data_IF_062698729954
#
_entry.id   IF_062698729954
#
_cell.length_a   1.000
_cell.length_b   1.000
_cell.length_c   1.000
_cell.angle_alpha   90.00
_cell.angle_beta   90.00
_cell.angle_gamma   90.00
#
_symmetry.space_group_name_H-M   'P 1'
#
loop_
_entity.id
_entity.type
_entity.pdbx_description
1 polymer ?
#
# COMPACT_ATOMS: atom_id res chain seq x y z
N UNK A 1 -15.72 27.77 -2.12
CA UNK A 1 -15.58 27.06 -4.01
C UNK A 1 -14.35 25.91 -2.88
N UNK A 2 -14.76 24.62 -2.59
CA UNK A 2 -13.26 24.04 -1.71
C UNK A 2 -12.63 23.98 -2.93
N UNK A 3 -11.35 23.93 -3.51
CA UNK A 3 -10.50 23.34 -3.75
C UNK A 3 -10.42 21.61 -3.94
N UNK A 4 -11.09 20.99 -4.76
CA UNK A 4 -10.59 19.78 -4.81
C UNK A 4 -9.69 18.91 -5.29
N UNK A 5 -8.79 18.93 -4.57
CA UNK A 5 -7.24 18.46 -4.98
C UNK A 5 -7.29 17.23 -5.12
N UNK A 6 -7.47 16.31 -6.65
CA UNK A 6 -7.36 15.09 -6.75
C UNK A 6 -6.19 14.81 -6.71
N UNK A 7 -5.69 13.85 -6.57
CA UNK A 7 -4.49 13.11 -6.55
C UNK A 7 -4.17 13.17 -8.55
N UNK A 8 -3.32 13.87 -8.20
CA UNK A 8 -2.90 14.28 -9.91
C UNK A 8 -1.19 14.32 -9.80
N UNK A 9 0.05 12.88 -10.27
CA UNK A 9 0.78 13.29 -10.03
C UNK A 9 1.85 13.89 -11.18
N UNK A 10 0.85 14.15 -12.21
CA UNK A 10 1.96 14.19 -13.71
C UNK A 10 2.29 15.95 -14.06
N UNK A 11 2.66 16.65 -12.53
CA UNK A 11 2.81 18.08 -12.68
C UNK A 11 3.87 18.43 -12.07
N UNK A 12 4.56 17.55 -11.17
CA UNK A 12 5.81 18.58 -10.36
C UNK A 12 7.16 17.45 -10.84
N UNK A 13 8.04 18.30 -10.90
CA UNK A 13 9.46 18.53 -11.48
C UNK A 13 10.27 17.89 -10.59
N UNK A 14 9.34 16.37 -9.78
CA UNK A 14 10.16 15.59 -8.68
C UNK A 14 11.19 14.71 -9.62
N UNK A 15 12.32 14.43 -9.78
CA UNK A 15 13.26 13.58 -10.25
C UNK A 15 12.58 12.17 -9.39
N UNK A 16 11.27 11.83 -9.70
CA UNK A 16 10.84 10.35 -8.92
C UNK A 16 11.81 9.46 -8.41
N UNK A 17 12.35 9.39 -9.04
CA UNK A 17 14.05 8.31 -8.66
C UNK A 17 14.36 8.98 -7.59
N UNK A 18 14.44 10.25 -7.50
CA UNK A 18 15.23 10.66 -6.12
C UNK A 18 14.34 10.47 -4.30
N UNK A 19 12.85 10.58 -5.01
CA UNK A 19 11.36 10.48 -3.86
C UNK A 19 11.26 9.31 -3.01
N UNK A 20 11.71 9.25 -2.04
CA UNK A 20 11.70 8.88 -0.81
C UNK A 20 10.84 8.31 0.06
N UNK A 21 9.64 9.46 0.06
CA UNK A 21 8.81 9.78 0.86
C UNK A 21 7.85 10.54 0.12
N UNK A 22 6.74 9.97 0.40
CA UNK A 22 5.21 10.56 -0.25
C UNK A 22 4.34 10.78 0.51
N UNK A 23 4.00 11.94 0.61
CA UNK A 23 2.59 11.91 1.70
C UNK A 23 1.82 12.81 0.98
N UNK A 24 0.34 11.72 0.52
CA UNK A 24 -0.67 12.20 -0.40
C UNK A 24 -2.10 12.46 0.69
N UNK A 25 -1.77 12.81 1.39
CA UNK A 25 -3.21 12.46 2.87
C UNK A 25 -4.28 13.51 2.23
N UNK A 26 -5.03 13.18 2.33
CA UNK A 26 -6.24 14.13 2.00
C UNK A 26 -6.48 14.68 1.08
N UNK A 27 -5.50 14.04 0.01
CA UNK A 27 -5.56 14.27 -1.87
C UNK A 27 -7.48 13.32 -2.41
N UNK A 28 -7.75 13.62 -2.60
CA UNK A 28 -9.16 12.96 -2.98
C UNK A 28 -8.72 12.09 -4.36
N UNK A 29 -8.87 10.76 -4.11
CA UNK A 29 -8.69 9.63 -5.23
C UNK A 29 -9.78 9.88 -6.52
N UNK A 30 -9.74 9.91 -7.58
CA UNK A 30 -10.53 9.82 -8.85
C UNK A 30 -11.03 8.59 -9.04
N UNK A 31 -12.37 7.89 -8.44
CA UNK A 31 -13.29 6.76 -8.31
C UNK A 31 -13.10 5.68 -7.93
N UNK A 32 -11.47 5.76 -6.61
CA UNK A 32 -11.58 5.56 -5.05
C UNK A 32 -10.22 4.83 -5.51
N UNK A 33 -9.71 4.75 -6.64
CA UNK A 33 -8.01 4.66 -7.32
C UNK A 33 -6.69 5.11 -7.39
N UNK A 34 -5.47 4.58 -7.20
CA UNK A 34 -4.87 5.24 -7.65
C UNK A 34 -4.13 5.66 -8.61
N UNK A 35 -3.82 7.21 -8.37
CA UNK A 35 -3.76 7.66 -10.02
C UNK A 35 -2.57 8.47 -9.55
N UNK A 36 -1.44 8.60 -11.01
CA UNK A 36 -0.63 9.47 -11.28
C UNK A 36 0.99 8.53 -10.30
N UNK A 37 0.88 7.25 -9.77
CA UNK A 37 1.86 6.53 -9.60
C UNK A 37 1.99 5.79 -9.90
N UNK A 38 3.55 5.22 -10.78
CA UNK A 38 4.14 4.57 -11.77
C UNK A 38 5.26 3.94 -10.77
N UNK A 39 5.52 3.37 -11.91
CA UNK A 39 6.85 2.17 -11.50
C UNK A 39 8.15 3.13 -11.59
N UNK A 40 8.05 4.17 -11.72
CA UNK A 40 9.52 5.44 -11.53
C UNK A 40 9.80 5.73 -9.97
N UNK A 41 9.08 5.58 -9.17
CA UNK A 41 9.27 5.64 -7.94
C UNK A 41 10.02 4.56 -7.31
N UNK A 42 10.74 4.17 -8.05
CA UNK A 42 12.08 3.00 -7.56
C UNK A 42 12.51 3.18 -5.78
N UNK A 43 12.76 4.35 -5.55
CA UNK A 43 13.23 4.89 -4.47
C UNK A 43 12.52 5.28 -3.45
N UNK A 44 11.22 4.84 -3.29
CA UNK A 44 9.96 5.26 -2.41
C UNK A 44 10.62 4.41 -1.38
N UNK A 45 10.55 4.68 -0.22
CA UNK A 45 10.92 3.87 0.99
C UNK A 45 8.88 3.94 2.01
N UNK A 46 8.55 5.60 1.98
CA UNK A 46 7.21 5.74 2.79
C UNK A 46 6.15 5.84 1.40
N UNK A 47 5.11 5.65 1.95
CA UNK A 47 3.92 6.36 1.40
C UNK A 47 2.88 6.22 1.86
N UNK A 48 1.71 7.57 2.22
CA UNK A 48 1.27 7.73 2.86
C UNK A 48 -0.28 8.15 1.75
N UNK A 49 -1.32 7.55 2.12
CA UNK A 49 -2.23 8.05 1.16
C UNK A 49 -3.92 7.96 2.10
N UNK A 50 -3.50 8.61 3.50
CA UNK A 50 -4.93 8.43 4.31
C UNK A 50 -5.90 9.43 3.89
N UNK A 51 -6.67 8.79 4.62
CA UNK A 51 -8.04 9.51 4.45
C UNK A 51 -8.41 10.29 2.18
N UNK A 52 -7.93 9.18 1.87
CA UNK A 52 -8.01 9.73 -0.19
C UNK A 52 -9.26 9.15 -0.96
N UNK A 53 -10.18 8.50 0.16
CA UNK A 53 -11.76 7.45 -0.49
C UNK A 53 -10.84 6.50 -1.11
N UNK A 54 -10.10 5.96 -1.13
CA UNK A 54 -9.68 4.91 -2.16
C UNK A 54 -10.28 3.52 -1.28
N UNK A 55 -10.99 2.64 -2.58
CA UNK A 55 -11.94 1.60 -2.64
C UNK A 55 -10.99 0.45 -3.19
N UNK A 56 -9.65 0.47 -3.73
CA UNK A 56 -9.19 -0.67 -4.09
C UNK A 56 -7.78 0.17 -4.51
N UNK A 57 -6.39 -0.79 -3.61
CA UNK A 57 -5.20 -0.99 -4.28
C UNK A 57 -4.89 -2.01 -5.45
N UNK A 58 -5.55 -2.11 -6.45
CA UNK A 58 -5.35 -3.59 -7.48
C UNK A 58 -4.56 -2.85 -8.11
N UNK A 59 -4.44 -1.55 -8.82
CA UNK A 59 -3.54 -0.63 -9.25
C UNK A 59 -2.57 -0.13 -8.87
N UNK A 60 -1.85 -0.28 -7.74
CA UNK A 60 -0.13 0.06 -7.09
C UNK A 60 1.12 -0.58 -7.67
N UNK A 61 1.52 -0.19 -8.24
CA UNK A 61 2.95 -0.35 -9.20
C UNK A 61 3.59 -1.03 -8.18
N UNK A 62 4.61 -1.72 -8.77
CA UNK A 62 5.63 -2.47 -8.59
C UNK A 62 6.82 -1.52 -7.71
N UNK A 63 6.68 -0.91 -6.26
CA UNK A 63 7.78 -0.45 -5.39
C UNK A 63 8.01 -1.10 -4.83
N UNK A 64 9.78 -1.41 -5.05
CA UNK A 64 10.37 -2.47 -4.63
C UNK A 64 10.89 -2.32 -3.15
N UNK A 65 11.11 -0.84 -3.11
CA UNK A 65 12.18 -0.12 -2.04
C UNK A 65 10.72 0.24 -0.64
N UNK A 66 9.71 0.09 -1.08
CA UNK A 66 8.68 0.24 -0.14
C UNK A 66 8.34 -0.20 1.09
N UNK A 67 8.76 0.56 2.11
CA UNK A 67 9.11 -0.26 3.85
C UNK A 67 7.75 -0.17 4.86
N UNK A 68 7.21 1.12 4.58
CA UNK A 68 6.24 1.93 4.86
C UNK A 68 4.55 2.20 4.52
N UNK A 69 3.58 1.75 4.48
CA UNK A 69 2.30 2.37 3.26
C UNK A 69 1.31 2.41 4.85
N UNK A 70 1.07 3.48 4.31
CA UNK A 70 -0.44 3.97 5.25
C UNK A 70 -1.57 4.49 4.60
N UNK A 71 -2.53 3.55 4.46
CA UNK A 71 -3.75 3.25 3.71
C UNK A 71 -4.92 3.63 4.97
N UNK A 72 -4.78 4.26 5.86
CA UNK A 72 -5.89 4.63 7.00
C UNK A 72 -6.92 5.55 6.60
N UNK A 73 -8.15 5.24 7.33
CA UNK A 73 -9.27 6.20 6.81
C UNK A 73 -9.83 6.22 5.61
N UNK A 74 -9.72 5.06 4.38
CA UNK A 74 -9.52 4.77 3.42
C UNK A 74 -11.25 3.88 3.21
N UNK A 75 -11.64 2.83 2.26
CA UNK A 75 -12.42 2.36 1.79
C UNK A 75 -12.46 1.07 1.29
N UNK A 76 -11.27 0.73 1.54
CA UNK A 76 -10.84 -0.60 0.82
C UNK A 76 -11.42 -1.96 1.46
N UNK A 77 -12.13 -2.82 0.66
CA UNK A 77 -12.39 -3.77 1.24
C UNK A 77 -12.01 -4.97 0.93
N UNK A 78 -11.23 -5.01 0.20
CA UNK A 78 -10.60 -6.62 -0.48
C UNK A 78 -9.73 -6.07 -1.60
N UNK A 79 -9.07 -6.81 -2.29
CA UNK A 79 -7.57 -7.39 -3.24
C UNK A 79 -6.21 -6.84 -2.56
N UNK A 80 -6.25 -7.50 -0.90
CA UNK A 80 -5.20 -6.66 -0.41
C UNK A 80 -4.11 -7.74 -0.99
N UNK A 81 -4.01 -9.11 -1.07
CA UNK A 81 -3.26 -10.30 -1.89
C UNK A 81 -2.06 -9.19 -3.17
N UNK A 82 -2.68 -7.91 -3.34
CA UNK A 82 -1.65 -7.33 -4.49
C UNK A 82 -0.47 -6.93 -3.94
N UNK A 83 -0.87 -6.33 -2.56
CA UNK A 83 0.39 -5.60 -2.03
C UNK A 83 1.65 -6.91 -1.44
N UNK A 84 1.30 -8.19 -1.36
CA UNK A 84 2.24 -9.46 -1.54
C UNK A 84 3.38 -9.48 -2.43
N UNK A 85 2.72 -9.19 -3.97
CA UNK A 85 3.28 -9.06 -4.84
C UNK A 85 4.10 -7.82 -5.60
N UNK A 86 3.37 -6.25 -5.17
CA UNK A 86 3.81 -5.64 -5.40
C UNK A 86 4.51 -4.53 -4.42
N UNK A 87 4.72 -5.12 -3.42
CA UNK A 87 5.58 -4.27 -2.48
C UNK A 87 6.37 -5.40 -1.52
N UNK A 88 7.47 -5.97 -2.11
CA UNK A 88 8.15 -7.42 -1.98
C UNK A 88 8.82 -7.03 -0.75
N UNK A 89 9.16 -5.94 -0.23
CA UNK A 89 10.04 -5.26 0.63
C UNK A 89 9.22 -4.69 2.24
N UNK A 90 7.62 -4.34 2.06
CA UNK A 90 7.06 -3.89 3.14
C UNK A 90 7.27 -4.38 4.25
N UNK A 91 7.22 -3.86 5.38
CA UNK A 91 7.45 -3.99 6.78
C UNK A 91 6.53 -3.60 7.79
N UNK A 92 6.20 -2.58 7.33
CA UNK A 92 5.16 -1.64 7.92
C UNK A 92 3.60 -1.33 7.22
N UNK A 93 2.57 -1.35 7.84
CA UNK A 93 0.74 -1.51 6.75
C UNK A 93 0.13 -1.01 7.88
N UNK A 94 -0.83 -0.13 7.98
CA UNK A 94 -1.58 0.41 8.61
C UNK A 94 -2.78 0.28 7.47
N UNK A 95 -3.88 -0.14 7.78
CA UNK A 95 -5.36 -0.45 7.21
C UNK A 95 -6.12 0.10 8.23
N UNK A 96 -6.28 0.54 8.83
CA UNK A 96 -7.24 1.20 9.96
C UNK A 96 -8.10 2.22 9.39
N UNK A 97 -9.26 2.15 9.81
CA UNK A 97 -10.19 2.54 9.17
C UNK A 97 -11.19 2.44 8.03
N UNK A 98 -10.63 1.04 7.32
CA UNK A 98 -11.10 0.57 6.26
C UNK A 98 -12.53 -0.40 5.91
N UNK A 99 -12.83 -0.86 4.96
CA UNK A 99 -14.26 -1.33 5.09
C UNK A 99 -13.77 -3.12 5.11
N UNK A 100 -12.33 -3.45 5.31
CA UNK A 100 -12.53 -4.98 5.69
C UNK A 100 -13.19 -5.71 6.56
N UNK A 101 -14.14 -6.77 6.00
CA UNK A 101 -15.09 -6.93 7.16
C UNK A 101 -14.81 -8.83 7.74
N UNK A 102 -13.74 -9.20 6.63
CA UNK A 102 -13.21 -10.36 6.54
C UNK A 102 -11.75 -10.60 6.99
N UNK A 103 -11.23 -10.94 7.96
CA UNK A 103 -10.20 -11.06 8.54
C UNK A 103 -9.33 -12.29 7.64
N UNK A 104 -10.15 -13.27 7.05
CA UNK A 104 -9.50 -13.53 5.77
C UNK A 104 -8.76 -13.13 4.43
N UNK A 105 -9.55 -12.10 4.82
CA UNK A 105 -8.69 -11.57 3.48
C UNK A 105 -7.22 -10.66 3.56
N UNK A 106 -7.46 -10.95 5.02
CA UNK A 106 -5.88 -10.91 5.94
C UNK A 106 -5.06 -11.38 5.45
N UNK A 107 -4.82 -12.73 5.29
CA UNK A 107 -4.18 -14.20 5.44
C UNK A 107 -3.11 -14.09 4.62
N UNK A 108 -3.34 -14.03 3.55
CA UNK A 108 -2.14 -14.34 2.67
C UNK A 108 -1.06 -12.88 2.66
N UNK A 109 -1.45 -11.94 3.12
CA UNK A 109 -0.55 -10.62 3.56
C UNK A 109 -0.32 -10.53 4.76
N UNK A 110 -0.56 -11.31 5.78
CA UNK A 110 -0.29 -11.50 7.01
C UNK A 110 0.88 -12.22 7.12
N UNK A 111 0.81 -13.57 6.52
CA UNK A 111 1.53 -14.52 6.13
C UNK A 111 3.55 -13.98 5.05
N UNK A 112 2.67 -12.57 4.16
CA UNK A 112 3.61 -12.35 3.77
C UNK A 112 4.67 -11.27 4.22
N UNK A 113 3.60 -10.35 5.38
CA UNK A 113 4.23 -9.70 6.00
C UNK A 113 5.47 -10.23 7.13
N UNK A 114 5.21 -11.37 8.06
CA UNK A 114 5.74 -12.06 8.74
C UNK A 114 6.76 -12.91 8.48
N UNK A 115 6.97 -13.24 7.10
CA UNK A 115 8.30 -14.11 6.51
C UNK A 115 8.98 -12.87 6.47
N UNK A 116 9.20 -11.57 5.80
CA UNK A 116 9.44 -10.87 5.64
C UNK A 116 10.20 -9.95 7.29
N UNK A 117 9.80 -10.04 8.06
CA UNK A 117 10.20 -9.36 9.02
C UNK A 117 10.76 -10.73 10.17
N UNK A 118 9.98 -11.85 9.82
CA UNK A 118 10.96 -13.20 10.67
C UNK A 118 11.73 -13.42 9.84
N UNK A 119 13.13 -12.95 9.70
CA UNK A 119 14.35 -13.28 8.75
C UNK A 119 15.02 -14.97 8.88
N UNK A 120 13.95 -16.05 9.09
CA UNK A 120 13.79 -17.16 9.28
C UNK A 120 13.36 -18.02 8.23
N UNK A 121 14.43 -18.45 7.14
CA UNK A 121 14.39 -19.39 6.34
C UNK A 121 13.19 -20.88 6.99
N UNK A 122 12.12 -21.00 6.08
CA UNK A 122 11.19 -21.34 6.78
C UNK A 122 11.70 -22.82 7.74
N UNK A 123 10.97 -23.31 8.83
CA UNK A 123 10.95 -24.43 9.57
C UNK A 123 10.44 -25.06 8.95
N UNK A 124 10.23 -26.36 7.93
CA UNK A 124 8.81 -26.76 8.17
C UNK A 124 7.64 -26.73 8.03
N UNK A 125 6.86 -26.21 6.99
CA UNK A 125 5.11 -26.28 7.41
C UNK A 125 4.72 -27.72 7.88
N UNK A 126 5.19 -28.38 8.58
CA UNK A 126 4.54 -29.61 9.55
C UNK A 126 3.87 -29.81 10.82
N UNK A 127 3.96 -27.88 11.17
CA UNK A 127 3.14 -27.96 12.90
C UNK A 127 1.85 -27.01 13.00
N UNK A 128 0.82 -26.83 12.50
CA UNK A 128 -0.04 -25.67 13.20
C UNK A 128 -1.15 -26.82 13.23
N UNK A 129 -1.67 -27.05 14.52
CA UNK A 129 -2.48 -27.56 15.09
C UNK A 129 -3.90 -27.06 14.18
N UNK A 130 -4.90 -28.33 13.81
CA UNK A 130 -6.29 -28.26 13.33
C UNK A 130 -7.32 -27.33 14.81
#
# INVERSE_FOLDING_TARGET
SGQDSFLHLEGKNCLCWQVKELVLDNCRSDDGKIVGLSSDFENLEFLSMINVNLLSISNLPKLNKLRKLELSDNRISGGLEVLAERTPNLTHLNLSGNKIKDINTLEPLAFALSSRLCGCERPDLGSWPQ
#
